data_IF_348432788537
#
_entry.id   IF_348432788537
#
_cell.length_a   1.000
_cell.length_b   1.000
_cell.length_c   1.000
_cell.angle_alpha   90.00
_cell.angle_beta   90.00
_cell.angle_gamma   90.00
#
_symmetry.space_group_name_H-M   'P 1'
#
loop_
_entity.id
_entity.type
_entity.pdbx_description
1 polymer ?
#
# COMPACT_ATOMS: atom_id res chain seq x y z
N UNK A 1 4.04 9.94 -12.90
CA UNK A 1 5.11 10.21 -12.48
C UNK A 1 5.76 8.66 -12.04
N UNK A 2 7.25 8.62 -12.98
CA UNK A 2 8.33 8.00 -12.39
C UNK A 2 8.66 7.72 -11.23
N UNK A 3 8.41 7.35 -9.93
CA UNK A 3 8.53 7.16 -9.09
C UNK A 3 10.15 5.95 -9.12
N UNK A 4 11.38 5.81 -8.37
CA UNK A 4 11.84 4.81 -8.10
C UNK A 4 11.26 3.92 -7.07
N UNK A 5 11.31 2.21 -7.83
CA UNK A 5 10.90 1.93 -7.08
C UNK A 5 12.17 0.91 -6.35
N UNK A 6 11.70 0.52 -4.94
CA UNK A 6 12.94 -0.37 -4.16
C UNK A 6 12.03 -1.31 -3.02
N UNK A 7 13.08 -2.57 -3.64
CA UNK A 7 12.03 -3.69 -2.99
C UNK A 7 12.96 -3.93 -2.19
N UNK A 8 12.93 -4.62 -0.79
CA UNK A 8 13.53 -4.94 0.27
C UNK A 8 12.66 -6.19 0.72
N UNK A 9 13.79 -7.25 0.73
CA UNK A 9 13.03 -8.40 2.08
C UNK A 9 13.64 -8.94 3.20
N UNK A 10 13.26 -8.52 4.33
CA UNK A 10 13.23 -8.81 5.80
C UNK A 10 12.20 -9.64 6.54
N UNK A 11 12.70 -10.48 7.85
CA UNK A 11 12.18 -10.65 8.70
C UNK A 11 10.38 -11.44 7.52
N UNK A 12 10.66 -11.88 6.94
CA UNK A 12 9.02 -12.84 6.02
C UNK A 12 8.37 -11.87 5.02
N UNK A 13 8.90 -10.66 5.44
CA UNK A 13 8.21 -9.94 4.10
C UNK A 13 8.99 -8.92 3.37
N UNK A 14 8.01 -8.74 2.55
CA UNK A 14 8.68 -7.82 0.93
C UNK A 14 8.14 -6.28 1.11
N UNK A 15 9.14 -5.63 1.25
CA UNK A 15 8.85 -4.37 1.89
C UNK A 15 8.91 -3.64 0.69
N UNK A 16 8.31 -2.54 0.19
CA UNK A 16 8.07 -2.12 -1.88
C UNK A 16 7.80 -0.56 -1.05
N UNK A 17 8.68 0.50 -1.49
CA UNK A 17 8.65 1.80 -1.60
C UNK A 17 8.64 1.99 -3.15
N UNK A 18 7.78 3.23 -2.98
CA UNK A 18 8.02 3.85 -4.59
C UNK A 18 7.67 5.39 -4.33
N UNK A 19 8.65 5.90 -4.94
CA UNK A 19 9.32 7.28 -5.71
C UNK A 19 10.01 7.52 -4.18
N UNK A 20 9.73 8.54 -3.49
CA UNK A 20 10.99 9.05 -2.47
C UNK A 20 10.30 9.40 -1.14
N UNK A 21 11.03 10.05 -0.45
CA UNK A 21 10.13 10.54 0.98
C UNK A 21 9.08 11.73 0.65
N UNK A 22 9.12 12.36 -0.33
CA UNK A 22 7.57 13.28 -1.03
C UNK A 22 6.82 13.18 -1.22
N UNK A 23 6.81 11.34 -2.01
CA UNK A 23 5.55 10.77 -1.98
C UNK A 23 4.77 9.45 -1.46
N UNK A 24 5.46 9.28 -0.40
CA UNK A 24 5.37 8.52 0.83
C UNK A 24 4.33 7.18 0.57
N UNK A 25 4.54 6.49 -0.36
CA UNK A 25 4.05 5.22 -0.84
C UNK A 25 4.89 4.17 -0.75
N UNK A 26 4.32 3.15 0.15
CA UNK A 26 4.73 2.20 0.83
C UNK A 26 4.26 0.92 0.79
N UNK A 27 4.16 -0.16 0.35
CA UNK A 27 3.71 -1.52 0.83
C UNK A 27 4.31 -2.33 1.29
N UNK A 28 3.91 -3.37 2.50
CA UNK A 28 4.28 -4.09 3.13
C UNK A 28 3.39 -5.52 2.37
N UNK A 29 3.69 -6.55 2.28
CA UNK A 29 3.83 -7.75 1.81
C UNK A 29 4.64 -9.21 2.20
N UNK A 30 4.03 -10.24 2.52
CA UNK A 30 4.49 -11.61 3.01
C UNK A 30 5.37 -11.90 1.56
N UNK A 31 6.30 -12.51 2.08
CA UNK A 31 7.29 -13.08 0.68
C UNK A 31 6.62 -14.50 0.65
N UNK A 32 5.41 -14.95 0.50
CA UNK A 32 4.65 -16.22 0.31
C UNK A 32 4.02 -15.78 -1.05
N UNK A 33 3.63 -16.95 -1.99
CA UNK A 33 3.32 -17.18 -2.99
C UNK A 33 1.86 -17.61 -3.62
N UNK A 34 0.81 -16.95 -3.23
CA UNK A 34 0.38 -15.83 -3.12
C UNK A 34 0.81 -14.89 -2.19
N UNK A 35 1.36 -13.78 -2.35
CA UNK A 35 1.97 -12.78 -1.37
C UNK A 35 0.64 -12.05 -0.42
N UNK A 36 0.38 -12.03 0.88
CA UNK A 36 -0.58 -11.30 1.38
C UNK A 36 0.18 -9.62 1.93
N UNK A 37 -1.19 -9.32 1.69
CA UNK A 37 -0.80 -7.39 1.73
C UNK A 37 -1.02 -7.61 3.76
N UNK A 38 -0.43 -7.00 3.65
CA UNK A 38 0.05 -6.85 5.86
C UNK A 38 -0.34 -5.02 5.65
N UNK A 39 0.31 -4.06 5.09
CA UNK A 39 -0.34 -2.86 4.77
C UNK A 39 0.45 -2.06 3.61
N UNK A 40 -0.43 -1.01 3.13
CA UNK A 40 -0.23 0.20 2.30
C UNK A 40 -0.36 1.62 2.93
N UNK A 41 0.43 2.11 2.62
CA UNK A 41 0.47 3.70 2.73
C UNK A 41 0.59 4.34 1.00
N UNK A 42 -0.19 5.52 1.32
CA UNK A 42 -0.66 5.68 0.03
C UNK A 42 -0.36 7.16 -0.06
N UNK A 43 0.12 8.09 1.19
CA UNK A 43 0.81 9.24 1.45
C UNK A 43 -0.53 9.61 1.81
N UNK A 44 -0.50 11.30 1.67
CA UNK A 44 -1.72 12.63 2.09
C UNK A 44 -2.35 12.44 0.52
N UNK A 45 -3.47 12.53 0.46
CA UNK A 45 -3.86 12.65 -1.15
C UNK A 45 -5.48 13.34 -0.04
N UNK A 46 -5.57 14.40 -1.13
CA UNK A 46 -6.43 15.83 -0.55
C UNK A 46 -6.53 15.95 0.97
N UNK A 47 -5.38 15.98 1.57
CA UNK A 47 -5.53 16.42 3.22
C UNK A 47 -6.32 14.99 3.86
N UNK A 48 -6.47 13.97 3.29
CA UNK A 48 -6.22 13.09 3.67
C UNK A 48 -5.57 11.50 4.03
N UNK A 49 -4.36 11.23 5.43
CA UNK A 49 -3.26 10.22 5.37
C UNK A 49 -4.34 8.95 4.61
N UNK A 50 -3.68 8.21 3.60
CA UNK A 50 -5.09 7.20 3.08
C UNK A 50 -3.76 6.10 3.21
N UNK A 51 -4.74 4.85 4.02
CA UNK A 51 -4.15 3.56 3.96
C UNK A 51 -4.45 2.00 3.92
N UNK A 52 -3.92 1.02 4.20
CA UNK A 52 -4.61 -0.07 4.67
C UNK A 52 -3.49 -1.00 5.66
N UNK A 53 -4.58 -1.38 6.32
CA UNK A 53 -3.69 -2.19 7.63
C UNK A 53 -4.55 -3.16 8.20
N UNK A 54 -3.59 -4.89 7.64
CA UNK A 54 -4.46 -6.14 7.77
C UNK A 54 -4.97 -6.17 9.07
N UNK A 55 -6.16 -6.98 9.50
CA UNK A 55 -6.68 -6.90 11.11
C UNK A 55 -7.09 -6.32 11.50
N UNK A 56 -7.38 -4.80 11.42
CA UNK A 56 -8.49 -3.89 11.72
C UNK A 56 -9.61 -3.90 11.61
N UNK A 57 -10.27 -4.72 10.57
CA UNK A 57 -11.37 -4.70 10.18
C UNK A 57 -12.12 -3.28 9.11
N UNK A 58 -11.26 -2.96 8.64
CA UNK A 58 -11.09 -1.42 7.80
C UNK A 58 -10.44 -1.46 6.77
N UNK A 59 -11.08 -1.60 5.63
CA UNK A 59 -10.51 -1.59 4.13
C UNK A 59 -10.47 -3.19 3.82
N UNK A 60 -10.09 -3.24 2.71
CA UNK A 60 -9.20 -4.91 2.46
C UNK A 60 -8.24 -4.52 1.34
N UNK A 61 -7.01 -5.25 1.05
CA UNK A 61 -6.20 -5.37 0.47
C UNK A 61 -6.05 -6.63 -0.28
N UNK A 62 -5.83 -6.88 -1.81
CA UNK A 62 -5.19 -8.19 -2.32
C UNK A 62 -4.12 -8.21 -2.92
N UNK A 63 -2.99 -9.05 -2.78
CA UNK A 63 -2.00 -8.96 -3.84
C UNK A 63 -1.94 -10.36 -4.87
N UNK A 64 -0.90 -9.63 -5.78
CA UNK A 64 -0.31 -11.01 -6.50
C UNK A 64 1.10 -10.55 -7.12
N UNK A 65 1.58 -11.71 -7.48
CA UNK A 65 2.77 -11.99 -7.65
C UNK A 65 3.46 -12.24 -9.07
N UNK A 66 3.99 -12.08 -10.23
CA UNK A 66 4.28 -12.52 -11.49
C UNK A 66 5.53 -12.19 -11.70
N UNK A 67 6.79 -12.70 -11.63
CA UNK A 67 8.07 -13.24 -11.55
C UNK A 67 8.68 -11.98 -10.57
N UNK A 68 9.23 -10.76 -10.34
CA UNK A 68 9.31 -9.57 -10.22
C UNK A 68 8.58 -8.67 -10.09
N UNK A 69 7.03 -8.60 -10.54
CA UNK A 69 6.06 -7.67 -10.90
C UNK A 69 5.12 -7.82 -9.66
N UNK A 70 4.75 -7.12 -8.46
CA UNK A 70 3.63 -7.00 -7.88
C UNK A 70 2.24 -6.31 -8.14
N UNK A 71 1.72 -6.45 -8.02
CA UNK A 71 0.26 -6.42 -7.98
C UNK A 71 -0.71 -5.69 -6.65
N UNK A 72 -0.87 -5.08 -6.74
CA UNK A 72 -1.75 -4.86 -4.83
C UNK A 72 -2.86 -3.76 -5.61
N UNK A 73 -4.25 -4.48 -5.10
CA UNK A 73 -5.34 -3.68 -5.03
C UNK A 73 -5.91 -3.67 -3.80
N UNK A 74 -6.73 -3.00 -3.44
CA UNK A 74 -8.11 -2.92 -2.54
C UNK A 74 -8.30 -1.58 -2.35
N UNK A 75 -8.99 -1.29 -1.00
CA UNK A 75 -9.34 0.13 -0.71
C UNK A 75 -9.06 0.35 0.52
N UNK A 76 -8.49 1.78 0.67
CA UNK A 76 -7.34 2.06 2.09
C UNK A 76 -8.94 3.02 2.27
N UNK A 77 -8.28 3.03 3.71
CA UNK A 77 -9.06 4.50 4.70
C UNK A 77 -8.51 5.58 5.35
N UNK A 78 -8.88 6.18 6.06
CA UNK A 78 -8.04 7.24 6.24
C UNK A 78 -9.17 8.53 7.34
N UNK A 79 -8.93 9.27 7.70
CA UNK A 79 -9.72 10.14 8.74
C UNK A 79 -9.76 11.84 7.89
N UNK A 80 -10.66 11.89 7.72
CA UNK A 80 -10.18 13.08 6.82
C UNK A 80 -10.91 14.68 8.45
N UNK A 81 -9.96 15.56 8.66
CA UNK A 81 -10.03 16.00 10.21
C UNK A 81 -10.88 17.32 9.78
N UNK A 82 -11.40 16.77 8.88
CA UNK A 82 -12.53 18.40 8.43
C UNK A 82 -13.97 17.93 8.84
N UNK A 83 -13.85 16.88 8.76
CA UNK A 83 -14.88 15.38 9.00
C UNK A 83 -14.69 14.03 10.00
N UNK A 84 -14.54 14.53 10.78
CA UNK A 84 -13.93 13.00 11.70
C UNK A 84 -14.80 12.31 11.98
N UNK A 85 -15.88 12.03 12.03
CA UNK A 85 -17.47 11.43 12.00
C UNK A 85 -17.75 10.72 11.25
N UNK A 86 -16.81 10.53 9.80
CA UNK A 86 -16.94 9.66 8.70
C UNK A 86 -15.83 9.24 8.22
N UNK A 87 -14.82 8.08 7.96
CA UNK A 87 -13.80 7.32 7.60
C UNK A 87 -14.41 7.55 6.18
N UNK A 88 -12.92 8.58 5.68
CA UNK A 88 -12.77 8.20 4.09
C UNK A 88 -12.08 6.76 3.68
N UNK A 89 -13.23 6.36 2.40
CA UNK A 89 -12.53 4.75 2.16
C UNK A 89 -12.34 5.45 0.49
N UNK A 90 -11.16 5.05 -0.21
CA UNK A 90 -10.93 4.97 -1.25
C UNK A 90 -10.12 3.69 -1.86
N UNK A 91 -10.53 3.55 -2.98
CA UNK A 91 -9.76 2.46 -4.02
C UNK A 91 -8.91 2.34 -4.17
N UNK A 92 -7.53 1.61 -4.62
CA UNK A 92 -6.65 1.86 -4.88
C UNK A 92 -5.81 0.63 -5.60
N UNK A 93 -4.87 0.92 -6.35
CA UNK A 93 -4.16 0.02 -7.56
C UNK A 93 -2.64 0.25 -7.67
N UNK A 94 -1.92 -0.51 -6.93
CA UNK A 94 -0.09 -0.05 -7.12
C UNK A 94 0.09 -1.33 -8.53
N UNK A 95 0.86 -1.35 -8.96
CA UNK A 95 1.36 -1.92 -10.01
C UNK A 95 3.34 -1.59 -10.42
N UNK A 96 3.72 -2.06 -9.92
CA UNK A 96 5.29 -2.06 -10.00
C UNK A 96 6.12 -3.40 -9.90
N UNK A 97 7.19 -3.11 -10.66
CA UNK A 97 8.38 -4.52 -11.07
C UNK A 97 9.46 -3.74 -10.05
N UNK A 98 9.66 -4.79 -8.78
CA UNK A 98 11.20 -4.82 -8.21
C UNK A 98 12.19 -4.93 -8.92
N UNK A 99 13.24 -3.98 -9.25
CA UNK A 99 14.88 -4.47 -10.08
C UNK A 99 15.04 -5.62 -9.66
#
# INVERSE_FOLDING_TARGET
MTGSVVCTTAAGNVNIAIGGAATGIAAVLTDANPPEVKSVGLGNVNGVTLGYTSGTGQGKAEASKSGNTYKITGTATGVDMANPMQPVNKPFEIDVTCP
#
